data_IF_358240568026
#
_entry.id   IF_358240568026
#
_cell.length_a   1.000
_cell.length_b   1.000
_cell.length_c   1.000
_cell.angle_alpha   90.00
_cell.angle_beta   90.00
_cell.angle_gamma   90.00
#
_symmetry.space_group_name_H-M   'P 1'
#
loop_
_entity.id
_entity.type
_entity.pdbx_description
1 polymer ?
#
# COMPACT_ATOMS: atom_id res chain seq x y z
N UNK A 1 18.78 24.73 15.58
CA UNK A 1 20.43 24.56 15.51
C UNK A 1 20.43 22.96 14.86
N UNK A 2 20.86 22.60 13.47
CA UNK A 2 21.23 21.42 13.32
C UNK A 2 22.97 20.90 14.25
N UNK A 3 22.42 19.62 14.62
CA UNK A 3 23.58 18.60 15.29
C UNK A 3 24.04 17.42 15.43
N UNK A 4 24.89 16.49 14.58
CA UNK A 4 25.23 15.84 14.99
C UNK A 4 25.87 14.95 16.34
N UNK A 5 25.66 14.46 17.39
CA UNK A 5 26.48 13.83 18.31
C UNK A 5 26.35 12.65 18.43
N UNK A 6 27.64 11.71 18.78
CA UNK A 6 27.84 10.59 18.74
C UNK A 6 28.85 10.73 20.53
N UNK A 7 28.68 9.30 21.03
CA UNK A 7 29.41 9.34 21.68
C UNK A 7 30.69 8.39 21.61
N UNK A 8 32.00 8.98 21.87
CA UNK A 8 33.60 8.52 22.04
C UNK A 8 33.91 7.65 22.92
N UNK A 9 33.67 6.16 22.92
CA UNK A 9 34.17 5.15 23.94
C UNK A 9 35.39 4.77 23.71
N UNK A 10 36.37 4.68 24.37
CA UNK A 10 37.87 4.77 24.71
C UNK A 10 38.50 3.98 25.89
N UNK A 11 39.48 2.94 25.88
CA UNK A 11 40.01 2.31 27.30
C UNK A 11 40.31 3.36 28.08
N UNK A 12 39.58 2.78 28.98
CA UNK A 12 39.98 3.94 30.73
C UNK A 12 38.89 5.42 30.36
N UNK A 13 38.18 5.34 29.85
CA UNK A 13 36.73 7.02 30.08
C UNK A 13 35.65 5.69 30.69
N UNK A 14 35.06 6.72 31.35
CA UNK A 14 33.86 6.15 32.04
C UNK A 14 32.86 6.27 31.23
N UNK A 15 31.89 5.39 31.61
CA UNK A 15 30.36 5.57 30.19
C UNK A 15 29.38 6.35 31.21
N UNK A 16 29.32 7.22 30.77
CA UNK A 16 28.48 8.60 31.61
C UNK A 16 27.04 8.19 30.74
N UNK A 17 26.06 7.86 31.72
CA UNK A 17 24.64 7.68 31.73
C UNK A 17 24.21 8.83 30.36
N UNK A 18 24.44 9.91 30.16
CA UNK A 18 24.41 10.96 28.72
C UNK A 18 24.66 10.30 27.38
N UNK A 19 25.43 9.40 27.54
CA UNK A 19 26.39 9.00 26.08
C UNK A 19 25.02 7.60 25.90
N UNK A 20 24.69 6.72 27.00
CA UNK A 20 23.72 5.62 26.79
C UNK A 20 22.22 5.97 26.40
N UNK A 21 21.91 7.08 27.31
CA UNK A 21 20.50 7.75 26.37
C UNK A 21 20.63 8.86 25.13
N UNK A 22 21.88 8.87 24.66
CA UNK A 22 22.34 9.31 23.74
C UNK A 22 22.21 8.44 22.11
N UNK A 23 22.73 6.88 22.92
CA UNK A 23 22.66 5.77 21.69
C UNK A 23 20.96 5.18 21.82
N UNK A 24 20.30 5.62 22.95
CA UNK A 24 19.03 4.77 23.32
C UNK A 24 18.01 5.89 22.60
N UNK A 25 18.13 6.88 22.35
CA UNK A 25 17.27 7.89 22.25
C UNK A 25 17.05 8.09 20.85
N UNK A 26 18.62 8.16 20.18
CA UNK A 26 18.78 8.94 18.74
C UNK A 26 17.95 7.89 17.35
N UNK A 27 18.34 6.55 17.66
CA UNK A 27 17.17 5.82 16.47
C UNK A 27 15.87 6.11 16.50
N UNK A 28 14.95 6.19 17.94
CA UNK A 28 13.64 6.85 17.78
C UNK A 28 13.46 7.77 17.48
N UNK A 29 14.51 8.98 17.87
CA UNK A 29 14.30 10.70 17.10
C UNK A 29 14.15 10.42 15.37
N UNK A 30 15.06 9.42 15.06
CA UNK A 30 15.44 10.02 13.71
C UNK A 30 14.47 9.11 13.04
N UNK A 31 13.86 8.13 13.44
CA UNK A 31 12.24 7.39 13.12
C UNK A 31 11.37 8.24 13.16
N UNK A 32 10.79 8.57 14.00
CA UNK A 32 10.15 9.73 14.46
C UNK A 32 10.06 11.11 13.51
N UNK A 33 11.32 11.62 13.34
CA UNK A 33 11.68 12.92 12.41
C UNK A 33 11.45 12.38 11.11
N UNK A 34 11.83 11.17 10.63
CA UNK A 34 11.65 10.73 9.05
C UNK A 34 10.55 10.75 9.07
N UNK A 35 9.52 9.68 9.57
CA UNK A 35 8.28 9.74 9.32
C UNK A 35 7.42 10.10 9.71
N UNK A 36 7.49 11.35 9.93
CA UNK A 36 6.47 12.83 10.91
C UNK A 36 5.39 13.14 10.05
N UNK A 37 6.00 13.14 8.73
CA UNK A 37 5.30 13.84 7.48
C UNK A 37 3.94 12.54 6.99
N UNK A 38 3.99 11.42 7.62
CA UNK A 38 3.69 10.27 6.82
C UNK A 38 2.22 10.04 7.79
N UNK A 39 1.36 9.47 7.24
CA UNK A 39 0.24 9.24 7.99
C UNK A 39 0.27 7.96 8.65
N UNK A 40 -0.55 7.59 9.50
CA UNK A 40 -1.02 6.25 10.03
C UNK A 40 -1.32 4.78 8.86
N UNK A 41 -0.43 4.05 8.92
CA UNK A 41 -0.70 2.84 7.89
C UNK A 41 0.51 2.08 7.82
N UNK A 42 0.64 1.12 7.11
CA UNK A 42 1.81 0.38 6.59
C UNK A 42 3.05 0.93 6.21
N UNK A 43 3.98 1.33 6.84
CA UNK A 43 5.32 2.07 5.81
C UNK A 43 5.74 0.81 5.56
N UNK A 44 5.96 -0.04 5.74
CA UNK A 44 7.07 -1.39 4.40
C UNK A 44 6.76 -2.56 4.99
N UNK A 45 6.85 -3.63 4.47
CA UNK A 45 6.52 -5.12 4.69
C UNK A 45 4.53 -5.37 5.31
N UNK A 46 4.67 -6.14 5.95
CA UNK A 46 3.76 -6.67 6.38
C UNK A 46 2.82 -7.04 5.36
N UNK A 47 3.88 -7.76 4.82
CA UNK A 47 2.94 -8.56 3.45
C UNK A 47 1.96 -10.06 4.07
N UNK A 48 1.08 -9.97 3.19
CA UNK A 48 0.65 -11.38 3.81
C UNK A 48 -0.20 -12.48 2.87
N UNK A 49 0.66 -13.82 2.96
CA UNK A 49 0.61 -14.70 2.64
C UNK A 49 -0.34 -15.50 3.04
N UNK A 50 -1.22 -16.48 2.22
CA UNK A 50 -2.30 -17.25 2.48
C UNK A 50 -1.93 -18.66 2.27
N UNK A 51 -1.29 -19.71 3.53
CA UNK A 51 -0.68 -20.62 3.61
C UNK A 51 -1.95 -21.51 4.11
N UNK A 52 -1.86 -22.60 3.35
CA UNK A 52 -3.17 -23.73 4.08
C UNK A 52 -4.25 -23.32 4.40
N UNK A 53 -4.17 -23.53 5.97
CA UNK A 53 -5.53 -22.60 6.70
C UNK A 53 -4.57 -21.46 7.38
N UNK A 54 -4.10 -20.71 7.32
CA UNK A 54 -3.24 -19.95 7.82
C UNK A 54 -2.74 -18.45 7.10
N UNK A 55 -2.89 -17.16 7.59
CA UNK A 55 -2.85 -16.30 6.98
C UNK A 55 -0.94 -16.21 7.58
N UNK A 56 -0.03 -15.79 6.86
CA UNK A 56 1.11 -15.63 6.84
C UNK A 56 1.45 -14.35 6.96
N UNK A 57 1.59 -13.32 7.76
CA UNK A 57 2.05 -11.67 7.80
C UNK A 57 3.52 -11.55 7.84
N UNK A 58 3.97 -11.50 6.86
CA UNK A 58 5.53 -10.91 7.16
C UNK A 58 6.00 -10.01 7.91
N UNK A 59 7.34 -9.99 7.87
CA UNK A 59 7.74 -8.72 8.82
C UNK A 59 7.85 -7.71 8.18
N UNK A 60 7.50 -6.49 9.76
CA UNK A 60 7.55 -5.08 8.78
C UNK A 60 7.57 -3.95 9.55
N UNK A 61 6.91 -2.99 9.24
CA UNK A 61 6.81 -1.78 10.29
C UNK A 61 5.43 -1.08 10.20
N UNK A 62 4.94 -0.23 10.69
CA UNK A 62 3.53 0.02 10.58
C UNK A 62 3.87 1.66 11.84
N UNK A 63 3.08 2.59 10.88
CA UNK A 63 2.75 3.68 11.82
C UNK A 63 1.17 3.97 12.69
N UNK A 64 1.24 4.06 14.04
CA UNK A 64 -0.45 4.37 14.36
C UNK A 64 -0.01 5.64 15.64
N UNK A 65 -0.77 6.30 16.01
CA UNK A 65 -1.06 7.12 16.27
C UNK A 65 0.69 8.35 16.89
N UNK A 66 1.17 8.08 15.54
CA UNK A 66 2.56 9.24 15.80
C UNK A 66 3.83 7.92 16.16
N UNK A 67 3.33 6.73 15.85
CA UNK A 67 4.40 5.92 17.10
C UNK A 67 4.50 4.76 15.91
N UNK A 68 5.64 4.26 15.85
CA UNK A 68 6.32 2.69 14.63
C UNK A 68 5.88 1.47 15.76
N UNK A 69 6.04 0.89 14.35
CA UNK A 69 5.44 -0.68 15.51
C UNK A 69 5.75 -1.40 14.42
N UNK A 70 7.03 -2.58 15.24
CA UNK A 70 7.76 -3.31 14.25
C UNK A 70 7.48 -4.60 14.36
N UNK A 71 6.98 -5.73 13.46
CA UNK A 71 6.96 -7.04 13.92
C UNK A 71 8.09 -7.79 13.05
N UNK A 72 8.75 -8.04 14.02
CA UNK A 72 10.14 -8.95 13.48
C UNK A 72 10.01 -10.02 13.08
N UNK A 73 9.16 -10.85 13.33
CA UNK A 73 8.80 -12.49 13.20
C UNK A 73 7.58 -12.44 12.60
N UNK A 74 7.93 -13.27 11.51
CA UNK A 74 6.26 -13.55 10.72
C UNK A 74 5.90 -14.08 11.81
N UNK A 75 4.30 -14.16 11.51
CA UNK A 75 2.82 -14.44 12.45
C UNK A 75 2.16 -14.89 11.60
N UNK A 76 1.79 -16.50 12.25
CA UNK A 76 0.72 -17.14 11.49
C UNK A 76 -0.54 -16.95 12.22
N UNK A 77 -1.35 -16.27 11.32
CA UNK A 77 -2.31 -16.29 11.59
C UNK A 77 -3.60 -17.31 11.21
N UNK A 78 -4.58 -18.15 12.10
CA UNK A 78 -5.36 -19.25 11.50
C UNK A 78 -6.82 -18.78 10.74
N UNK A 79 -7.11 -19.02 10.17
CA UNK A 79 -8.66 -18.25 9.78
C UNK A 79 -9.47 -19.62 9.47
N UNK A 80 -10.84 -19.62 9.01
CA UNK A 80 -11.36 -20.60 8.83
C UNK A 80 -12.57 -20.63 7.78
N UNK A 81 -13.35 -20.94 7.49
CA UNK A 81 -14.15 -20.59 6.06
C UNK A 81 -15.82 -20.55 6.90
N UNK A 82 -16.00 -19.26 6.86
CA UNK A 82 -17.08 -18.63 8.07
C UNK A 82 -18.53 -18.30 6.73
N UNK A 83 -18.13 -17.92 5.40
CA UNK A 83 -18.94 -17.12 4.58
C UNK A 83 -19.07 -16.10 4.56
N UNK A 84 -18.65 -15.56 5.60
CA UNK A 84 -18.44 -14.17 5.83
C UNK A 84 -17.07 -13.16 5.95
N UNK A 85 -17.84 -12.02 5.34
CA UNK A 85 -16.73 -11.22 5.51
C UNK A 85 -15.46 -11.35 6.78
N UNK A 86 -14.04 -11.67 6.74
CA UNK A 86 -13.25 -11.56 7.59
C UNK A 86 -12.61 -10.48 7.20
N UNK A 87 -11.80 -9.56 8.31
CA UNK A 87 -10.67 -8.81 8.17
C UNK A 87 -9.62 -8.92 9.21
N UNK A 88 -8.97 -8.93 8.04
CA UNK A 88 -6.97 -8.64 9.09
C UNK A 88 -6.78 -7.64 9.52
N UNK A 89 -6.81 -7.02 11.02
CA UNK A 89 -6.24 -5.93 11.28
C UNK A 89 -5.31 -5.80 12.34
N UNK A 90 -4.62 -5.22 12.89
CA UNK A 90 -3.37 -4.63 13.72
C UNK A 90 -4.17 -4.24 14.79
N UNK A 91 -4.58 -4.71 15.77
CA UNK A 91 -4.99 -3.52 16.79
C UNK A 91 -4.46 -3.13 17.61
N UNK A 92 -4.07 -2.51 18.47
CA UNK A 92 -3.08 -1.50 18.86
C UNK A 92 -3.90 -0.74 20.50
N UNK A 93 -2.78 -1.45 21.61
CA UNK A 93 -3.46 -1.52 22.36
C UNK A 93 -2.93 -0.19 23.60
N UNK A 94 -3.42 0.39 24.36
CA UNK A 94 -3.09 1.75 25.55
C UNK A 94 -1.78 1.14 26.09
N UNK A 95 -0.65 2.03 26.10
CA UNK A 95 0.30 1.77 27.17
C UNK A 95 0.21 1.16 27.95
N UNK A 96 0.88 0.24 28.80
CA UNK A 96 1.45 -0.52 29.89
C UNK A 96 2.67 0.26 30.27
N UNK A 97 2.11 0.97 31.29
CA UNK A 97 2.92 1.36 32.35
C UNK A 97 4.20 0.22 33.14
N UNK A 98 5.56 -0.28 32.97
CA UNK A 98 5.83 -1.30 33.92
C UNK A 98 7.35 -0.50 34.51
N UNK A 99 7.66 -1.25 35.43
CA UNK A 99 8.66 -0.72 36.41
C UNK A 99 9.64 -0.36 35.69
N UNK A 100 10.16 -0.67 34.83
CA UNK A 100 11.44 -0.58 34.06
C UNK A 100 11.11 -0.08 32.55
N UNK A 101 10.06 0.03 32.22
CA UNK A 101 9.26 -0.10 30.58
C UNK A 101 7.94 0.62 30.32
N UNK A 102 7.59 1.55 29.39
CA UNK A 102 6.57 1.54 28.61
C UNK A 102 6.00 0.98 27.54
N UNK A 103 5.02 -0.40 27.61
CA UNK A 103 4.81 -1.33 26.71
C UNK A 103 3.87 -0.64 25.74
N UNK A 104 4.11 -0.38 23.96
CA UNK A 104 2.53 0.10 23.79
C UNK A 104 3.02 -1.32 22.70
N UNK A 105 1.50 -2.04 22.54
CA UNK A 105 1.80 -4.10 22.62
C UNK A 105 0.62 -3.25 21.07
N UNK A 106 0.92 -4.32 20.20
CA UNK A 106 -0.12 -4.54 18.80
C UNK A 106 -0.20 -6.03 18.68
N UNK A 107 -1.78 -6.20 18.23
CA UNK A 107 -1.81 -8.02 17.94
C UNK A 107 -2.55 -7.99 16.83
N UNK A 108 -2.33 -9.09 15.76
CA UNK A 108 -2.75 -9.85 14.94
C UNK A 108 -4.30 -10.44 15.13
N UNK A 109 -5.59 -9.91 14.67
CA UNK A 109 -6.91 -10.16 14.59
C UNK A 109 -7.43 -10.14 13.25
N UNK A 110 -8.44 -11.77 13.71
CA UNK A 110 -9.16 -11.69 12.33
C UNK A 110 -10.86 -11.09 12.91
N UNK A 111 -11.44 -10.50 12.21
CA UNK A 111 -12.97 -10.43 13.14
C UNK A 111 -13.61 -10.17 11.82
N UNK A 112 -15.20 -10.29 12.12
CA UNK A 112 -16.14 -9.94 10.83
C UNK A 112 -16.10 -8.06 11.01
N UNK A 113 -15.72 -7.63 12.31
CA UNK A 113 -15.80 -6.22 11.78
C UNK A 113 -14.62 -5.42 11.34
N UNK A 114 -15.55 -3.99 10.53
CA UNK A 114 -14.30 -3.03 10.18
C UNK A 114 -13.34 -2.61 10.78
N UNK A 115 -12.15 -2.05 10.32
CA UNK A 115 -11.84 -1.79 11.81
C UNK A 115 -11.42 -0.73 11.89
N UNK A 116 -11.48 0.00 13.31
CA UNK A 116 -12.06 1.20 14.40
C UNK A 116 -10.82 1.76 13.99
N UNK A 117 -10.75 3.06 14.61
CA UNK A 117 -9.67 3.87 14.97
C UNK A 117 -8.46 3.81 15.67
N UNK A 118 -8.76 2.90 16.35
CA UNK A 118 -7.50 1.70 17.06
C UNK A 118 -7.17 0.52 16.47
N UNK A 119 -7.61 0.91 14.98
CA UNK A 119 -6.55 -0.94 14.56
C UNK A 119 -6.42 -0.22 13.13
N UNK A 120 -5.36 -1.39 12.14
CA UNK A 120 -5.28 -0.96 10.67
C UNK A 120 -5.45 -2.10 10.38
N UNK A 121 -6.67 -1.69 8.84
CA UNK A 121 -6.67 -3.22 7.90
C UNK A 121 -5.41 -3.27 7.42
N UNK A 122 -5.03 -4.80 7.32
CA UNK A 122 -4.39 -5.15 6.49
C UNK A 122 -4.82 -6.18 5.29
N UNK A 123 -5.57 -6.14 5.58
CA UNK A 123 -7.07 -6.76 3.85
C UNK A 123 -8.18 -7.72 4.75
N UNK A 124 -9.37 -8.22 3.78
CA UNK A 124 -10.09 -9.15 4.13
C UNK A 124 -10.34 -10.20 3.28
N UNK A 125 -11.49 -10.84 3.36
CA UNK A 125 -11.84 -11.96 2.79
C UNK A 125 -12.91 -13.25 3.19
N UNK A 126 -13.75 -13.29 1.78
CA UNK A 126 -14.57 -13.90 2.42
C UNK A 126 -14.80 -15.49 1.78
N UNK A 127 -14.74 -16.83 3.00
CA UNK A 127 -14.35 -17.72 2.36
C UNK A 127 -15.85 -18.82 2.83
N UNK A 128 -15.53 -19.27 1.40
CA UNK A 128 -16.85 -20.25 1.58
C UNK A 128 -16.48 -21.55 1.90
N UNK A 129 -17.36 -22.15 2.62
CA UNK A 129 -17.25 -23.85 3.42
C UNK A 129 -16.65 -24.67 2.00
N UNK A 130 -15.47 -25.27 2.14
CA UNK A 130 -15.03 -26.43 0.95
C UNK A 130 -14.43 -25.71 -0.04
N UNK A 131 -14.15 -24.44 0.44
CA UNK A 131 -13.32 -23.72 -0.66
C UNK A 131 -12.09 -23.50 -0.12
N UNK A 132 -10.81 -23.28 -0.98
CA UNK A 132 -9.53 -22.56 -0.33
C UNK A 132 -9.44 -21.05 -0.80
N UNK A 133 -8.87 -20.43 0.29
CA UNK A 133 -8.41 -19.00 0.00
C UNK A 133 -7.52 -18.97 -1.05
N UNK A 134 -7.18 -18.26 -2.04
CA UNK A 134 -5.92 -17.89 -2.51
C UNK A 134 -5.12 -16.24 -2.51
N UNK A 135 -4.43 -16.11 -2.31
CA UNK A 135 -3.23 -14.88 -2.79
C UNK A 135 -2.89 -14.56 -4.69
N UNK A 136 -2.97 -15.05 -5.30
CA UNK A 136 -2.44 -15.24 -6.69
C UNK A 136 -3.78 -14.51 -7.83
N UNK A 137 -3.49 -13.08 -8.51
CA UNK A 137 -4.41 -12.47 -9.17
C UNK A 137 -4.25 -13.16 -10.60
N UNK A 138 -5.26 -12.83 -11.32
CA UNK A 138 -5.38 -13.25 -12.71
C UNK A 138 -5.17 -11.84 -13.60
N UNK A 139 -5.99 -11.17 -13.06
CA UNK A 139 -6.51 -9.46 -13.62
C UNK A 139 -6.13 -8.00 -12.93
N UNK A 140 -5.93 -7.32 -12.82
CA UNK A 140 -5.98 -6.23 -12.29
C UNK A 140 -7.33 -5.95 -11.33
N UNK A 141 -8.74 -6.28 -12.30
CA UNK A 141 -10.17 -6.41 -11.86
C UNK A 141 -10.21 -8.04 -10.42
N UNK A 142 -9.17 -8.96 -10.63
CA UNK A 142 -9.37 -9.67 -10.12
C UNK A 142 -9.10 -9.65 -8.45
N UNK A 143 -8.30 -8.78 -8.03
CA UNK A 143 -7.99 -8.21 -6.47
C UNK A 143 -9.29 -7.57 -5.81
N UNK A 144 -10.19 -7.58 -6.65
CA UNK A 144 -11.89 -7.11 -6.04
C UNK A 144 -13.24 -8.18 -5.96
N UNK A 145 -12.04 -9.55 -6.13
CA UNK A 145 -13.16 -10.82 -6.36
C UNK A 145 -13.22 -10.82 -4.78
N UNK A 146 -14.96 -11.13 -4.65
CA UNK A 146 -14.93 -11.07 -3.30
C UNK A 146 -15.12 -12.44 -2.90
N UNK A 147 -15.01 -13.49 -3.57
CA UNK A 147 -15.31 -14.70 -2.59
C UNK A 147 -14.07 -15.62 -3.02
N UNK A 148 -13.33 -16.59 -1.86
CA UNK A 148 -12.26 -16.97 -1.74
C UNK A 148 -10.64 -16.95 -2.34
N UNK A 149 -11.05 -15.22 -2.24
CA UNK A 149 -9.83 -14.20 -2.74
C UNK A 149 -9.33 -13.35 -1.46
N UNK A 150 -8.09 -13.54 -1.25
CA UNK A 150 -7.83 -12.35 -0.44
C UNK A 150 -7.65 -10.95 -0.61
N UNK A 151 -8.22 -10.11 -0.27
CA UNK A 151 -8.34 -8.43 -0.44
C UNK A 151 -7.70 -7.63 0.05
N UNK A 152 -6.50 -7.12 -0.82
CA UNK A 152 -5.82 -6.45 -0.31
C UNK A 152 -5.67 -4.66 -0.69
N UNK A 153 -6.78 -4.21 -1.50
CA UNK A 153 -7.68 -3.30 -1.77
C UNK A 153 -7.38 -2.07 -0.59
N UNK A 154 -8.46 -2.75 0.44
CA UNK A 154 -8.35 -1.63 1.32
C UNK A 154 -7.14 -1.42 2.59
N UNK A 155 -6.21 -2.40 1.92
CA UNK A 155 -5.02 -2.32 3.03
C UNK A 155 -4.50 -0.79 2.42
N UNK A 156 -4.37 0.34 4.00
CA UNK A 156 -3.74 1.62 4.25
C UNK A 156 -2.67 1.54 4.14
N UNK A 157 -1.35 2.26 3.19
CA UNK A 157 -0.43 2.26 3.46
C UNK A 157 -0.10 3.91 3.86
N UNK A 158 0.90 3.71 5.06
CA UNK A 158 1.50 5.04 5.26
C UNK A 158 1.81 6.19 4.05
N UNK A 159 0.93 7.13 3.90
CA UNK A 159 1.58 8.14 3.00
C UNK A 159 2.23 9.53 3.56
N UNK A 160 2.55 10.40 2.90
CA UNK A 160 2.50 11.59 3.01
C UNK A 160 1.15 12.09 2.94
N UNK A 161 1.54 12.84 4.30
CA UNK A 161 0.18 13.13 4.28
C UNK A 161 -1.27 12.98 4.98
N UNK A 162 -1.43 12.03 3.76
CA UNK A 162 -2.46 10.79 3.76
C UNK A 162 -2.38 9.55 3.76
N UNK A 163 -3.11 8.30 4.17
CA UNK A 163 -2.83 7.28 3.53
C UNK A 163 -2.99 7.26 2.14
N UNK A 164 -2.02 6.80 1.95
CA UNK A 164 -1.98 5.70 0.46
C UNK A 164 -2.60 4.24 -0.04
N UNK A 165 -2.26 3.46 -0.97
CA UNK A 165 -3.00 2.59 -1.81
C UNK A 165 -1.58 1.37 -2.02
N UNK A 166 -2.07 0.14 -1.43
CA UNK A 166 -1.11 -1.14 -1.68
C UNK A 166 0.06 -0.70 -2.66
N UNK A 167 1.18 -0.83 -2.33
CA UNK A 167 2.37 -0.97 -3.20
C UNK A 167 2.18 -2.26 -4.20
N UNK A 168 1.82 -3.05 -4.08
CA UNK A 168 1.48 -4.07 -4.99
C UNK A 168 0.66 -4.26 -5.68
N UNK A 169 -0.59 -3.71 -5.48
CA UNK A 169 -1.91 -3.08 -6.64
C UNK A 169 -1.08 -1.96 -7.98
N UNK A 170 -0.30 -0.94 -7.11
CA UNK A 170 0.13 0.16 -7.84
C UNK A 170 1.27 -0.36 -8.88
N UNK A 171 1.89 -1.39 -8.55
CA UNK A 171 3.23 -2.14 -9.55
C UNK A 171 2.62 -3.17 -10.28
N UNK A 172 1.06 -4.00 -10.17
CA UNK A 172 0.42 -4.50 -11.06
C UNK A 172 0.00 -3.67 -12.11
N UNK A 173 -0.59 -2.71 -11.63
CA UNK A 173 -1.39 -1.61 -12.63
C UNK A 173 -0.45 -0.96 -13.44
N UNK A 174 0.73 -0.63 -12.76
CA UNK A 174 2.06 -0.63 -13.62
C UNK A 174 2.59 -1.12 -15.10
N UNK A 175 2.79 -2.26 -14.47
CA UNK A 175 2.87 -3.62 -15.17
C UNK A 175 2.48 -3.73 -15.83
N UNK A 176 1.04 -3.95 -16.12
CA UNK A 176 -0.13 -3.86 -17.26
C UNK A 176 -0.41 -2.28 -18.16
N UNK A 177 -0.07 -1.80 -17.82
CA UNK A 177 -0.33 -0.19 -17.89
C UNK A 177 0.97 -0.40 -19.31
N UNK A 178 2.08 -0.34 -19.18
CA UNK A 178 3.40 -0.53 -19.77
C UNK A 178 3.62 -1.55 -20.40
N UNK A 179 2.96 -3.14 -20.18
CA UNK A 179 2.93 -3.75 -20.81
C UNK A 179 2.20 -4.31 -22.36
N UNK A 180 0.83 -3.23 -22.20
CA UNK A 180 -0.09 -3.31 -22.71
C UNK A 180 0.33 -1.99 -23.91
N UNK A 181 1.62 -1.38 -24.04
CA UNK A 181 2.38 -0.23 -24.58
C UNK A 181 1.36 1.02 -24.67
N UNK A 182 1.10 1.67 -23.48
CA UNK A 182 0.27 3.17 -23.49
C UNK A 182 1.60 4.05 -24.13
N UNK A 183 1.07 4.85 -24.90
CA UNK A 183 2.05 5.66 -25.32
C UNK A 183 1.86 6.97 -24.67
N UNK A 184 0.80 7.13 -23.58
CA UNK A 184 0.05 8.40 -22.98
C UNK A 184 1.24 8.56 -22.57
N UNK A 185 1.87 10.40 -22.68
CA UNK A 185 2.72 10.45 -21.47
C UNK A 185 2.64 10.45 -20.30
N UNK A 186 1.06 11.12 -19.72
CA UNK A 186 1.31 10.80 -18.11
C UNK A 186 0.69 9.44 -17.59
N UNK A 187 0.87 8.26 -18.76
CA UNK A 187 0.70 6.79 -18.27
C UNK A 187 2.12 6.38 -17.94
N UNK A 188 2.89 6.81 -18.92
CA UNK A 188 4.28 6.37 -18.70
C UNK A 188 5.21 7.18 -17.28
N UNK A 189 5.09 7.91 -17.56
CA UNK A 189 5.01 8.75 -15.99
C UNK A 189 5.02 8.42 -14.95
N UNK A 190 3.31 8.13 -14.82
CA UNK A 190 2.64 7.61 -13.39
C UNK A 190 2.94 6.39 -12.94
N UNK A 191 3.35 5.12 -13.94
CA UNK A 191 3.95 3.86 -14.22
C UNK A 191 4.94 3.80 -13.41
N UNK A 192 6.25 4.39 -13.50
CA UNK A 192 7.55 4.96 -13.41
C UNK A 192 7.17 5.07 -12.16
N UNK A 193 6.25 6.29 -11.66
CA UNK A 193 6.49 6.09 -9.72
C UNK A 193 5.82 5.01 -9.00
N UNK A 194 4.83 4.80 -9.42
CA UNK A 194 4.20 3.48 -9.18
C UNK A 194 5.43 2.18 -8.79
N UNK A 195 6.97 2.15 -10.05
CA UNK A 195 7.65 0.88 -9.84
C UNK A 195 8.90 1.54 -8.48
N UNK A 196 9.11 3.04 -8.49
CA UNK A 196 9.92 3.37 -7.89
C UNK A 196 9.97 3.91 -6.34
N UNK A 197 8.45 3.95 -5.98
CA UNK A 197 8.57 4.14 -4.56
C UNK A 197 7.82 2.92 -4.04
N UNK A 198 7.70 2.44 -2.64
CA UNK A 198 7.29 2.05 -1.73
C UNK A 198 5.51 2.54 -1.61
N UNK A 199 4.93 3.61 -1.08
CA UNK A 199 3.86 4.31 -1.27
C UNK A 199 4.03 5.43 -2.44
N UNK A 200 2.61 5.48 -3.16
CA UNK A 200 2.83 6.26 -4.11
C UNK A 200 2.01 7.59 -3.66
N UNK A 201 2.48 8.72 -3.60
CA UNK A 201 1.13 9.70 -2.87
C UNK A 201 0.19 10.00 -3.48
N UNK A 202 -1.27 9.67 -2.11
CA UNK A 202 -2.54 10.12 -2.99
C UNK A 202 -3.15 11.10 -3.57
N UNK A 203 -2.51 11.93 -3.54
CA UNK A 203 -2.86 13.10 -4.37
C UNK A 203 -2.74 12.75 -5.87
N UNK A 204 -1.23 12.30 -6.02
CA UNK A 204 -0.76 12.24 -7.61
C UNK A 204 -1.98 10.78 -8.33
N UNK A 205 -1.83 10.01 -7.33
CA UNK A 205 -2.88 8.94 -7.60
C UNK A 205 -4.50 9.50 -8.36
N UNK A 206 -4.92 10.34 -7.30
CA UNK A 206 -5.86 11.13 -7.34
C UNK A 206 -5.97 12.13 -9.02
N UNK A 207 -4.90 12.75 -8.80
CA UNK A 207 -4.43 13.63 -10.31
C UNK A 207 -4.50 12.89 -11.40
N UNK A 208 -3.79 11.67 -11.25
CA UNK A 208 -3.60 10.67 -12.57
C UNK A 208 -4.81 10.53 -12.78
N UNK A 209 -5.75 10.17 -12.17
CA UNK A 209 -7.13 9.27 -12.98
C UNK A 209 -8.37 10.71 -13.22
N UNK A 210 -8.11 11.93 -12.44
CA UNK A 210 -9.03 12.72 -13.00
C UNK A 210 -8.61 13.37 -14.81
N UNK A 211 -7.02 13.23 -14.60
CA UNK A 211 -6.99 13.59 -15.97
C UNK A 211 -7.08 12.64 -16.81
N UNK A 212 -7.01 11.32 -16.74
CA UNK A 212 -7.39 10.18 -17.51
C UNK A 212 -8.22 10.22 -17.65
N UNK A 213 -9.76 9.89 -17.03
CA UNK A 213 -10.60 9.59 -17.36
C UNK A 213 -11.60 11.16 -17.46
N UNK A 214 -11.12 12.14 -17.48
CA UNK A 214 -11.59 13.35 -17.62
C UNK A 214 -12.56 13.88 -16.41
N UNK A 215 -12.43 13.42 -15.11
CA UNK A 215 -13.55 13.57 -15.00
C UNK A 215 -13.16 14.63 -13.26
N UNK A 216 -11.94 14.98 -13.58
CA UNK A 216 -11.13 16.33 -12.78
C UNK A 216 -10.33 15.68 -11.39
N UNK A 217 -10.38 16.06 -10.35
CA UNK A 217 -9.60 15.78 -9.19
C UNK A 217 -10.85 15.63 -8.34
N UNK A 218 -10.87 14.25 -7.61
CA UNK A 218 -12.38 14.38 -5.85
C UNK A 218 -11.11 13.11 -5.42
N UNK A 219 -11.39 13.37 -4.30
CA UNK A 219 -11.58 12.23 -3.06
C UNK A 219 -12.05 11.08 -3.45
N UNK A 220 -11.40 9.87 -3.32
CA UNK A 220 -11.52 8.70 -3.56
C UNK A 220 -11.18 7.57 -2.49
N UNK A 221 -12.33 6.98 -2.07
CA UNK A 221 -11.28 5.25 -1.50
C UNK A 221 -10.88 4.55 -2.42
N UNK A 222 -9.69 3.69 -1.59
CA UNK A 222 -9.22 2.54 -1.85
C UNK A 222 -9.66 1.81 -3.01
N UNK A 223 -11.43 1.32 -2.82
CA UNK A 223 -12.09 0.50 -3.97
C UNK A 223 -12.76 1.45 -4.68
N UNK A 224 -13.00 2.40 -5.13
CA UNK A 224 -12.97 3.57 -6.01
C UNK A 224 -11.55 3.70 -6.60
N UNK A 225 -10.65 3.82 -6.33
CA UNK A 225 -9.34 4.11 -6.78
C UNK A 225 -8.95 2.77 -7.48
N UNK A 226 -9.22 1.79 -7.01
CA UNK A 226 -9.07 0.60 -7.54
C UNK A 226 -9.94 0.28 -9.46
N UNK A 227 -10.95 0.80 -8.56
CA UNK A 227 -12.01 0.59 -10.06
C UNK A 227 -11.97 1.74 -11.13
N UNK A 228 -11.56 2.81 -10.61
CA UNK A 228 -10.93 3.50 -11.77
C UNK A 228 -9.56 3.55 -12.30
N UNK A 229 -8.52 3.07 -11.95
CA UNK A 229 -7.46 2.03 -12.67
C UNK A 229 -7.96 1.41 -13.51
N UNK A 230 -8.79 0.14 -13.32
CA UNK A 230 -8.96 -0.80 -13.87
C UNK A 230 -9.98 -0.28 -15.02
N UNK A 231 -10.91 0.69 -14.84
CA UNK A 231 -11.14 1.41 -16.26
C UNK A 231 -10.13 1.86 -17.14
N UNK A 232 -9.31 2.54 -16.40
CA UNK A 232 -7.57 3.34 -17.22
C UNK A 232 -6.93 1.99 -18.37
N UNK A 233 -7.54 0.76 -17.46
CA UNK A 233 -6.33 0.33 -18.06
C UNK A 233 -7.48 -0.93 -19.53
N UNK A 234 -8.54 -1.13 -19.11
CA UNK A 234 -9.48 -1.16 -20.14
C UNK A 234 -9.83 -0.46 -21.45
N UNK A 235 -10.03 0.99 -20.86
CA UNK A 235 -9.41 1.58 -22.04
C UNK A 235 -8.14 1.86 -22.98
N UNK A 236 -7.28 1.42 -22.43
CA UNK A 236 -5.50 1.23 -23.15
C UNK A 236 -6.14 0.00 -24.53
N UNK A 237 -6.56 -0.95 -23.46
CA UNK A 237 -6.72 -2.06 -24.28
C UNK A 237 -8.02 -2.14 -25.52
N UNK A 238 -8.37 -1.19 -25.07
CA UNK A 238 -9.53 -0.69 -26.60
C UNK A 238 -9.48 -0.02 -27.35
N UNK A 239 -8.48 1.49 -26.90
CA UNK A 239 -7.40 2.01 -28.13
C UNK A 239 -6.48 1.00 -28.89
N UNK A 240 -6.28 0.04 -27.95
CA UNK A 240 -4.67 -0.97 -29.10
C UNK A 240 -5.72 -1.51 -30.02
N UNK A 241 -7.20 -2.00 -29.67
CA UNK A 241 -7.97 -2.54 -31.08
C UNK A 241 -8.63 -1.73 -32.00
N UNK A 242 -8.49 -0.51 -31.54
CA UNK A 242 -9.20 0.62 -32.62
C UNK A 242 -7.82 0.90 -33.29
N UNK A 243 -7.12 0.27 -34.33
CA UNK A 243 -6.01 0.52 -35.03
C UNK A 243 -5.94 1.88 -35.86
N UNK A 244 -5.51 2.45 -36.51
CA UNK A 244 -5.08 3.85 -36.65
C UNK A 244 -6.10 3.56 -38.04
N UNK A 245 -7.04 4.24 -38.13
CA UNK A 245 -8.13 4.91 -39.45
C UNK A 245 -6.48 5.50 -40.49
N UNK A 246 -5.96 5.43 -40.97
CA UNK A 246 -5.31 5.83 -42.55
C UNK A 246 -6.26 6.38 -42.91
N UNK A 247 -6.74 7.36 -43.16
CA UNK A 247 -7.37 8.03 -43.91
C UNK A 247 -6.02 8.60 -44.97
N UNK A 248 -5.50 8.65 -45.67
CA UNK A 248 -4.35 9.49 -46.55
C UNK A 248 -5.44 9.75 -47.34
N UNK A 249 -5.35 11.12 -47.86
CA UNK A 249 -5.91 11.87 -48.86
C UNK A 249 -5.33 11.40 -49.97
N UNK A 250 -6.60 10.73 -50.89
CA UNK A 250 -6.38 10.46 -52.38
C UNK A 250 -6.76 11.41 -53.54
N UNK A 251 -5.75 11.89 -54.48
CA UNK A 251 -5.39 13.24 -55.36
C UNK A 251 -6.85 13.66 -55.62
N UNK A 252 -7.19 14.84 -55.82
CA UNK A 252 -8.09 15.46 -56.41
C UNK A 252 -7.62 15.74 -57.95
N UNK A 253 -8.08 14.83 -58.70
CA UNK A 253 -8.40 14.96 -60.28
C UNK A 253 -9.00 16.63 -60.81
N UNK A 254 -8.03 16.67 -61.05
CA UNK A 254 -8.95 19.26 -61.81
C UNK A 254 -8.90 18.32 -63.11
N UNK A 255 -10.42 17.86 -63.58
CA UNK A 255 -10.89 18.41 -64.77
C UNK A 255 -10.53 19.61 -65.66
N UNK A 256 -10.25 20.03 -66.19
CA UNK A 256 -10.17 20.92 -67.24
C UNK A 256 -10.98 21.03 -68.65
N UNK A 257 -12.14 22.15 -68.48
CA UNK A 257 -12.62 22.12 -70.19
C UNK A 257 -11.56 22.59 -71.25
#
# INVERSE_FOLDING_TARGET
>A
MFSNIYPNFHKGRILKREMLESLRDYPRQLAGLYFQSYSDGIVAGTDVRVEAEQLVVGCGIVKHGGRLYTLEEEQQVPYSATGKETVLKIRFHAAEEQSDYTVYGAELVLDEEVAGASELELGRFKLKEGAKLRSEYQSFADFATEFNTWNMIHAAYAGVGQRSVHPALMRYFASQLLSRGSTNPYDIAFAMQCMSQEAVDRELILHYIGIRLGMGYKPYDNGQIHKYLGRILDDVQGGNRRGPELRPGGPRRMIVE
#
